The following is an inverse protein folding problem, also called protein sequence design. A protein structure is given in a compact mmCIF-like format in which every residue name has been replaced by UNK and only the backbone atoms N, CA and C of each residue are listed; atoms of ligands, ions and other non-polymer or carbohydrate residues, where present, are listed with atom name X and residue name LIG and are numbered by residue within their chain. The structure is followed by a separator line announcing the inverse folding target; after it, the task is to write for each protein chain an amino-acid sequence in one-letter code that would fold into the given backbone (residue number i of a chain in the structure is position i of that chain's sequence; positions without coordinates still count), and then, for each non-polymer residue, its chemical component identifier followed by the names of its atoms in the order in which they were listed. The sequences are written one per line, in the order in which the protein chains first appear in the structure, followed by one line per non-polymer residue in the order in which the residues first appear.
data_IF_714590794315
#
_entry.id   IF_714590794315
#
_cell.length_a   1.000
_cell.length_b   1.000
_cell.length_c   1.000
_cell.angle_alpha   90.00
_cell.angle_beta   90.00
_cell.angle_gamma   90.00
#
_symmetry.space_group_name_H-M   'P 1'
#
loop_
_entity.id
_entity.type
_entity.pdbx_description
1 polymer ?
#
# COMPACT_ATOMS: atom_id res chain seq x y z
N UNK A 1 2.21 -4.80 -33.33
CA UNK A 1 0.95 -4.20 -33.25
C UNK A 1 -0.25 -4.35 -32.13
N UNK A 2 -0.84 -5.58 -32.17
CA UNK A 2 -1.19 -6.30 -31.26
C UNK A 2 -1.32 -5.70 -29.75
N UNK A 3 0.20 -6.07 -29.23
CA UNK A 3 0.39 -5.57 -27.71
C UNK A 3 0.64 -3.67 -28.00
N UNK A 4 0.77 -3.41 -29.04
CA UNK A 4 0.37 -1.87 -28.42
C UNK A 4 -0.59 -1.35 -28.45
N UNK A 5 -1.75 -1.81 -29.53
CA UNK A 5 -3.18 -1.44 -29.51
C UNK A 5 -4.06 -1.81 -27.87
N UNK A 6 -3.28 -2.70 -27.45
CA UNK A 6 -3.79 -3.24 -25.56
C UNK A 6 -3.11 -2.45 -25.46
N UNK A 7 -1.90 -2.31 -25.05
CA UNK A 7 -1.32 -0.67 -24.16
C UNK A 7 -2.19 0.18 -24.06
N UNK A 8 -2.64 0.80 -25.44
CA UNK A 8 -3.10 1.95 -25.43
C UNK A 8 -5.12 1.76 -25.00
N UNK A 9 -5.69 0.71 -25.57
CA UNK A 9 -7.17 0.49 -25.00
C UNK A 9 -6.89 -0.48 -23.80
N UNK A 10 -6.33 -0.64 -23.28
CA UNK A 10 -6.64 -1.86 -21.70
C UNK A 10 -5.74 -1.32 -21.04
N UNK A 11 -6.47 -0.80 -19.58
CA UNK A 11 -5.14 -0.41 -18.13
C UNK A 11 -4.60 -1.80 -17.91
N UNK A 12 -5.57 -2.81 -18.05
CA UNK A 12 -4.61 -4.16 -17.68
C UNK A 12 -4.07 -4.79 -18.95
N UNK A 13 -3.13 -4.52 -20.20
CA UNK A 13 -2.64 -5.22 -21.05
C UNK A 13 -2.00 -6.67 -20.47
N UNK A 14 -1.75 -7.35 -21.01
CA UNK A 14 -0.61 -8.25 -20.73
C UNK A 14 0.53 -8.26 -21.93
N UNK A 15 0.70 -6.90 -22.53
CA UNK A 15 1.61 -6.68 -22.70
C UNK A 15 3.16 -7.19 -21.90
N UNK A 16 4.21 -7.49 -22.19
CA UNK A 16 5.40 -7.33 -21.21
C UNK A 16 6.22 -6.21 -21.16
N UNK A 17 6.05 -5.36 -22.10
CA UNK A 17 6.88 -4.05 -22.25
C UNK A 17 6.31 -2.72 -22.37
N UNK A 18 6.55 -1.59 -22.03
CA UNK A 18 5.86 -0.87 -21.74
C UNK A 18 5.51 -0.11 -23.69
N UNK A 19 4.27 1.12 -23.56
CA UNK A 19 3.88 1.00 -24.93
C UNK A 19 5.28 2.08 -25.70
N UNK A 20 5.98 2.85 -25.25
CA UNK A 20 7.12 3.32 -25.44
C UNK A 20 8.36 2.21 -26.02
N UNK A 21 8.84 1.22 -24.88
CA UNK A 21 9.32 0.07 -25.60
C UNK A 21 8.76 -0.51 -26.80
N UNK A 22 7.65 -0.69 -27.01
CA UNK A 22 6.92 -1.49 -27.61
C UNK A 22 7.18 -0.62 -28.69
N UNK A 23 6.54 0.91 -29.00
CA UNK A 23 6.81 1.70 -30.14
C UNK A 23 8.50 1.85 -30.68
N UNK A 24 9.49 1.38 -29.87
CA UNK A 24 10.56 1.76 -29.98
C UNK A 24 11.11 0.00 -30.64
N UNK A 25 10.64 -0.57 -30.53
CA UNK A 25 10.73 -2.27 -30.43
C UNK A 25 10.07 -2.19 -32.36
N UNK A 26 8.74 -1.53 -32.55
CA UNK A 26 7.96 -1.31 -33.73
C UNK A 26 9.16 -0.83 -34.81
N UNK A 27 9.66 0.61 -34.86
CA UNK A 27 10.83 1.34 -35.25
C UNK A 27 11.94 0.22 -35.74
N UNK A 28 12.41 -0.12 -34.71
CA UNK A 28 13.50 -1.98 -34.96
C UNK A 28 12.90 -2.12 -36.27
N UNK A 29 11.84 -2.91 -36.09
CA UNK A 29 11.32 -3.97 -36.95
C UNK A 29 11.48 -3.33 -38.46
N UNK A 30 10.74 -2.02 -38.38
CA UNK A 30 10.78 -0.93 -39.65
C UNK A 30 12.21 -0.96 -40.47
N UNK A 31 12.84 -0.90 -39.07
CA UNK A 31 14.42 -0.71 -40.24
C UNK A 31 14.93 -1.51 -40.76
N UNK A 32 14.80 -3.04 -40.25
CA UNK A 32 14.91 -4.38 -40.59
C UNK A 32 14.55 -4.65 -41.49
N UNK A 33 13.27 -4.19 -41.23
CA UNK A 33 12.45 -4.40 -42.74
C UNK A 33 12.93 -3.39 -44.34
N UNK A 34 13.17 -2.38 -43.92
CA UNK A 34 13.32 -1.49 -45.27
C UNK A 34 14.76 -1.98 -45.61
N UNK A 35 15.74 -2.59 -44.47
CA UNK A 35 17.16 -3.34 -45.15
C UNK A 35 17.10 -4.39 -45.37
N UNK A 36 16.24 -5.06 -45.93
CA UNK A 36 15.95 -6.34 -46.26
C UNK A 36 16.77 -7.26 -47.39
N UNK A 37 16.80 -6.20 -48.51
CA UNK A 37 18.27 -6.14 -49.24
C UNK A 37 19.66 -6.09 -49.35
N UNK A 38 19.49 -5.72 -47.84
CA UNK A 38 21.12 -5.43 -47.69
C UNK A 38 21.75 -6.68 -46.61
N UNK A 39 22.44 -7.39 -46.78
CA UNK A 39 22.86 -8.55 -45.98
C UNK A 39 23.78 -7.71 -44.23
N UNK A 40 23.11 -7.86 -43.42
CA UNK A 40 23.04 -7.71 -42.02
C UNK A 40 23.18 -8.31 -41.32
N UNK A 41 24.19 -9.31 -40.42
CA UNK A 41 24.56 -10.29 -40.18
C UNK A 41 23.69 -10.86 -38.41
N UNK A 42 23.33 -9.37 -38.25
CA UNK A 42 22.38 -9.33 -36.94
C UNK A 42 20.95 -8.79 -36.95
N UNK A 43 20.49 -8.68 -38.33
CA UNK A 43 18.84 -8.64 -38.02
C UNK A 43 18.22 -10.03 -38.14
N UNK A 44 18.43 -10.99 -38.26
CA UNK A 44 17.86 -12.44 -38.50
C UNK A 44 17.83 -12.49 -36.61
N UNK A 45 19.00 -12.03 -35.60
CA UNK A 45 19.42 -12.63 -34.23
C UNK A 45 18.41 -11.40 -33.53
N UNK A 46 18.03 -10.00 -34.35
CA UNK A 46 17.16 -9.23 -33.66
C UNK A 46 15.54 -9.72 -33.69
N UNK A 47 15.10 -10.05 -34.91
CA UNK A 47 13.95 -10.24 -35.07
C UNK A 47 13.30 -11.72 -34.29
N UNK A 48 14.55 -12.83 -34.24
CA UNK A 48 14.17 -14.01 -33.49
C UNK A 48 14.07 -13.50 -31.76
N UNK A 49 15.18 -12.77 -31.40
CA UNK A 49 15.13 -12.42 -30.24
C UNK A 49 13.78 -11.65 -29.83
N UNK A 50 13.23 -10.85 -30.59
CA UNK A 50 12.04 -10.04 -30.18
C UNK A 50 10.53 -11.02 -30.33
N UNK A 51 11.11 -11.90 -31.26
CA UNK A 51 9.53 -12.86 -31.31
C UNK A 51 9.66 -13.85 -30.16
N UNK A 52 10.73 -14.48 -30.05
CA UNK A 52 10.98 -14.98 -28.87
C UNK A 52 10.59 -14.46 -27.03
N UNK A 53 10.44 -13.45 -27.13
CA UNK A 53 9.90 -12.40 -26.12
C UNK A 53 8.38 -12.40 -26.31
N UNK A 54 7.88 -11.98 -27.35
CA UNK A 54 6.45 -11.93 -27.61
C UNK A 54 5.63 -13.51 -27.83
N UNK A 55 6.44 -14.59 -27.86
CA UNK A 55 6.30 -15.91 -28.09
C UNK A 55 6.33 -16.54 -26.45
N UNK A 56 7.03 -16.10 -25.88
CA UNK A 56 7.30 -16.52 -24.34
C UNK A 56 5.96 -15.71 -22.93
N UNK A 57 5.56 -14.83 -23.75
CA UNK A 57 4.24 -13.96 -22.81
C UNK A 57 3.48 -14.50 -23.68
N UNK A 58 2.73 -14.84 -24.71
CA UNK A 58 1.92 -15.55 -24.89
C UNK A 58 2.24 -16.99 -24.42
N UNK A 59 3.16 -17.98 -23.78
CA UNK A 59 3.00 -18.75 -24.04
C UNK A 59 2.52 -19.02 -21.95
N UNK A 60 3.49 -18.22 -21.83
CA UNK A 60 2.74 -17.81 -20.23
C UNK A 60 1.58 -17.33 -20.06
N UNK A 61 0.49 -16.54 -20.63
CA UNK A 61 -0.77 -16.33 -20.32
C UNK A 61 -1.50 -16.97 -21.36
N UNK A 62 -1.09 -18.65 -21.49
CA UNK A 62 -1.49 -19.54 -22.22
C UNK A 62 -3.02 -19.08 -23.33
N UNK A 63 -2.55 -18.08 -24.37
CA UNK A 63 -3.02 -17.44 -25.23
C UNK A 63 -3.33 -18.82 -26.53
N UNK A 64 -4.43 -18.80 -26.52
CA UNK A 64 -5.25 -19.56 -27.46
C UNK A 64 -5.62 -20.74 -26.73
N UNK A 65 -5.94 -20.98 -25.48
CA UNK A 65 -6.51 -22.30 -24.61
C UNK A 65 -7.32 -21.45 -23.83
N UNK A 66 -8.44 -22.98 -23.54
CA UNK A 66 -9.75 -22.40 -23.25
C UNK A 66 -9.86 -21.77 -21.66
N UNK A 67 -8.47 -21.15 -21.02
CA UNK A 67 -8.21 -21.08 -19.65
C UNK A 67 -7.09 -19.85 -20.10
N UNK A 68 -7.02 -19.34 -21.25
CA UNK A 68 -6.24 -17.91 -21.44
C UNK A 68 -6.30 -16.46 -20.11
N UNK A 69 -5.25 -15.99 -20.02
CA UNK A 69 -5.03 -15.34 -19.03
C UNK A 69 -5.81 -14.06 -19.89
N UNK A 70 -6.88 -13.58 -19.41
CA UNK A 70 -7.53 -12.18 -20.42
C UNK A 70 -7.27 -11.10 -19.74
N UNK A 71 -6.65 -10.67 -17.95
CA UNK A 71 -6.49 -9.84 -17.25
C UNK A 71 -5.22 -9.75 -16.47
N UNK A 72 -4.02 -8.99 -16.76
CA UNK A 72 -3.25 -9.34 -15.98
C UNK A 72 -3.40 -9.39 -14.73
N UNK A 73 -4.41 -8.99 -13.70
CA UNK A 73 -4.47 -9.14 -12.59
C UNK A 73 -5.63 -10.64 -12.10
N UNK A 74 -5.37 -11.15 -13.37
CA UNK A 74 -6.23 -12.64 -13.09
C UNK A 74 -5.39 -13.93 -12.65
N UNK A 75 -5.52 -14.39 -11.64
CA UNK A 75 -4.81 -15.77 -11.48
C UNK A 75 -4.73 -16.55 -11.93
N UNK A 76 -4.24 -17.59 -12.48
CA UNK A 76 -4.26 -19.25 -13.50
C UNK A 76 -4.44 -20.07 -12.42
N UNK A 77 -3.78 -19.89 -11.42
CA UNK A 77 -3.33 -21.41 -10.53
C UNK A 77 -4.67 -21.44 -9.62
N UNK A 78 -5.41 -20.20 -9.39
CA UNK A 78 -6.39 -20.26 -8.31
C UNK A 78 -5.71 -19.54 -6.69
N UNK A 79 -6.71 -19.13 -6.26
CA UNK A 79 -6.40 -18.53 -5.40
C UNK A 79 -5.31 -19.46 -4.25
N UNK A 80 -4.08 -19.25 -4.20
CA UNK A 80 -3.36 -20.21 -3.16
C UNK A 80 -4.26 -19.85 -1.54
N UNK A 81 -4.26 -20.71 -1.36
CA UNK A 81 -5.07 -20.73 0.32
C UNK A 81 -4.27 -20.19 1.55
N UNK A 82 -3.72 -19.65 1.07
CA UNK A 82 -2.12 -19.22 2.52
C UNK A 82 -2.87 -19.05 3.60
N UNK A 83 -3.07 -20.21 4.56
CA UNK A 83 -3.45 -20.28 5.75
C UNK A 83 -2.86 -19.53 6.54
N UNK A 84 -2.64 -18.24 6.36
CA UNK A 84 -2.72 -16.71 7.46
C UNK A 84 -2.85 -17.14 8.73
N UNK A 85 -2.25 -16.88 9.80
CA UNK A 85 -2.55 -16.58 11.31
C UNK A 85 -4.04 -15.35 10.56
N UNK A 86 -5.26 -15.39 10.48
CA UNK A 86 -6.20 -14.76 10.70
C UNK A 86 -6.01 -13.48 11.69
N UNK A 87 -5.85 -13.83 12.51
CA UNK A 87 -6.13 -13.63 14.23
C UNK A 87 -4.59 -12.30 13.75
N UNK A 88 -3.31 -12.71 13.67
CA UNK A 88 -2.33 -11.65 13.98
C UNK A 88 -2.52 -10.55 12.76
N UNK A 89 -3.07 -11.19 11.16
CA UNK A 89 -3.24 -10.09 10.24
C UNK A 89 -4.50 -9.27 10.42
N UNK A 90 -5.55 -9.67 11.49
CA UNK A 90 -6.79 -9.36 12.22
C UNK A 90 -6.23 -7.76 13.08
N UNK A 91 -5.22 -8.65 14.21
CA UNK A 91 -4.56 -7.59 14.98
C UNK A 91 -3.95 -6.21 14.37
N UNK A 92 -2.61 -7.02 13.34
CA UNK A 92 -2.47 -5.60 12.74
C UNK A 92 -2.89 -4.90 11.64
N UNK A 93 -4.21 -5.38 11.01
CA UNK A 93 -5.37 -4.80 10.30
C UNK A 93 -5.15 -4.05 11.23
N UNK A 94 -5.86 -3.81 12.66
CA UNK A 94 -6.81 -3.25 13.74
C UNK A 94 -5.38 -1.68 14.02
N UNK A 95 -4.43 -2.78 13.89
CA UNK A 95 -3.21 -1.51 14.87
C UNK A 95 -2.74 -0.58 13.52
N UNK A 96 -2.83 -1.19 12.22
CA UNK A 96 -2.38 -0.53 10.91
C UNK A 96 -3.43 0.27 10.29
N UNK A 97 -4.77 0.35 10.67
CA UNK A 97 -5.66 1.10 9.73
C UNK A 97 -5.94 0.67 8.67
N UNK A 98 -5.94 -0.81 8.43
CA UNK A 98 -6.44 -0.96 7.42
C UNK A 98 -5.29 -0.85 5.68
N UNK A 99 -4.40 -0.04 6.13
CA UNK A 99 -3.30 0.40 5.45
C UNK A 99 -2.69 -1.20 4.53
N UNK A 100 -2.26 -2.44 5.47
CA UNK A 100 -1.75 -3.36 5.21
C UNK A 100 -2.26 -4.53 4.30
N UNK A 101 -4.05 -4.04 4.36
CA UNK A 101 -4.53 -4.41 3.00
C UNK A 101 -4.46 -4.07 1.79
N UNK A 102 -4.89 -3.00 1.50
CA UNK A 102 -4.42 -1.99 0.66
C UNK A 102 -3.47 -2.22 -0.01
N UNK A 103 -1.93 -2.39 0.71
CA UNK A 103 -0.80 -2.27 0.14
C UNK A 103 -0.73 -3.93 -0.07
N UNK A 104 -1.95 -5.19 0.56
CA UNK A 104 -1.28 -5.93 -0.09
C UNK A 104 -1.82 -6.45 -1.08
N UNK A 105 -3.30 -5.54 -1.44
CA UNK A 105 -3.89 -6.21 -2.28
C UNK A 105 -2.73 -4.96 -4.01
N UNK A 106 -2.06 -4.04 -3.60
CA UNK A 106 -1.96 -3.41 -4.47
C UNK A 106 -0.19 -4.35 -5.09
N UNK A 107 0.26 -4.61 -4.11
CA UNK A 107 1.39 -5.90 -4.42
C UNK A 107 0.61 -7.16 -5.56
N UNK A 108 -0.49 -7.88 -4.63
CA UNK A 108 -1.57 -8.75 -5.44
C UNK A 108 -1.21 -8.47 -6.85
N UNK A 109 -2.04 -7.01 -7.17
CA UNK A 109 -1.98 -6.65 -8.13
C UNK A 109 -0.89 -6.53 -9.03
N UNK A 110 0.30 -6.31 -8.84
CA UNK A 110 1.29 -6.45 -9.05
C UNK A 110 1.95 -7.31 -9.48
N UNK A 111 2.00 -8.40 -8.78
CA UNK A 111 2.29 -10.30 -8.59
C UNK A 111 1.19 -10.78 -8.75
N UNK A 112 1.02 -11.07 -10.11
CA UNK A 112 0.21 -11.97 -10.57
C UNK A 112 1.15 -13.37 -11.20
N UNK A 113 0.97 -14.73 -9.99
CA UNK A 113 1.44 -16.01 -10.92
C UNK A 113 2.94 -16.01 -11.03
N UNK A 114 3.71 -15.49 -9.72
CA UNK A 114 5.01 -15.21 -9.68
C UNK A 114 5.97 -14.30 -11.16
N UNK A 115 4.94 -13.68 -12.05
CA UNK A 115 5.35 -12.89 -13.09
C UNK A 115 5.51 -11.35 -12.81
N UNK A 116 6.45 -10.79 -13.25
CA UNK A 116 6.88 -9.32 -12.60
C UNK A 116 6.54 -8.73 -13.78
N UNK A 117 5.61 -7.43 -14.38
CA UNK A 117 5.50 -6.49 -15.58
C UNK A 117 6.66 -5.29 -15.18
N UNK A 118 8.52 -5.32 -15.47
CA UNK A 118 9.23 -4.76 -15.14
C UNK A 118 8.38 -3.12 -15.27
N UNK A 119 8.02 -2.72 -16.17
CA UNK A 119 7.74 -1.26 -16.07
C UNK A 119 5.86 -0.73 -14.66
N UNK A 120 5.41 -2.00 -14.59
CA UNK A 120 4.21 -1.26 -13.31
C UNK A 120 5.29 -1.84 -11.96
N UNK A 121 6.64 -2.64 -11.64
CA UNK A 121 6.98 -2.60 -10.81
C UNK A 121 7.97 -1.40 -10.55
N UNK A 122 8.39 -1.36 -11.45
CA UNK A 122 9.37 0.05 -11.30
C UNK A 122 8.22 1.21 -11.06
N UNK A 123 7.13 1.56 -11.30
CA UNK A 123 5.88 2.60 -11.38
C UNK A 123 5.94 2.61 -9.78
N UNK A 124 5.45 1.00 -9.75
CA UNK A 124 4.93 0.90 -7.95
C UNK A 124 6.50 1.48 -6.87
N UNK A 125 7.32 1.04 -7.15
CA UNK A 125 9.09 1.12 -6.31
C UNK A 125 8.56 2.63 -6.36
N UNK A 126 8.42 3.39 -7.50
CA UNK A 126 8.81 4.68 -7.61
C UNK A 126 8.02 5.67 -6.41
N UNK A 127 6.85 5.17 -6.68
CA UNK A 127 5.14 5.49 -6.13
C UNK A 127 5.39 5.31 -4.63
N UNK A 128 6.21 4.19 -3.97
CA UNK A 128 6.04 3.65 -2.68
C UNK A 128 7.75 4.20 -2.14
N UNK A 129 8.25 4.49 -2.96
CA UNK A 129 10.02 5.93 -2.60
C UNK A 129 9.02 7.03 -2.05
N UNK A 130 8.45 7.33 -3.07
CA UNK A 130 7.77 8.85 -3.12
C UNK A 130 7.26 9.13 -1.51
N UNK A 131 6.32 7.81 -1.64
CA UNK A 131 5.58 7.65 0.03
C UNK A 131 6.24 7.66 1.39
N UNK A 132 7.51 6.60 1.29
CA UNK A 132 8.37 6.84 2.12
C UNK A 132 8.99 8.00 2.40
N UNK A 133 9.70 8.97 1.67
CA UNK A 133 10.55 10.20 1.34
C UNK A 133 9.31 10.89 1.97
N UNK A 134 7.74 11.12 2.18
CA UNK A 134 7.30 11.83 2.72
C UNK A 134 6.96 11.26 3.65
N UNK A 135 7.33 10.32 4.46
CA UNK A 135 6.68 9.52 5.61
C UNK A 135 8.21 10.21 6.99
N UNK A 136 9.30 10.24 5.72
CA UNK A 136 10.27 10.46 6.19
C UNK A 136 10.28 12.23 7.03
N UNK A 137 10.47 12.85 5.76
CA UNK A 137 9.70 14.30 6.16
C UNK A 137 8.77 14.53 7.27
N UNK A 138 7.57 13.54 7.12
CA UNK A 138 6.83 13.77 8.24
C UNK A 138 7.26 13.67 9.79
N UNK A 139 8.12 12.12 9.56
CA UNK A 139 8.87 11.76 10.89
C UNK A 139 9.52 12.71 11.53
N UNK A 140 10.56 13.53 10.59
CA UNK A 140 11.41 14.45 11.06
C UNK A 140 11.01 15.78 12.05
N UNK A 141 9.93 16.21 11.16
CA UNK A 141 9.01 17.15 11.60
C UNK A 141 8.09 17.03 12.84
N UNK A 142 7.33 15.68 13.09
CA UNK A 142 6.80 15.29 14.76
C UNK A 142 8.40 15.29 15.74
N UNK A 143 9.58 14.59 15.20
CA UNK A 143 10.28 14.86 16.15
C UNK A 143 10.79 15.77 16.52
N UNK A 144 11.09 17.04 15.98
CA UNK A 144 11.28 18.11 16.12
C UNK A 144 10.16 19.31 16.91
N UNK A 145 8.64 18.34 16.75
CA UNK A 145 7.82 18.98 17.64
C UNK A 145 7.75 18.42 19.20
N UNK A 146 8.22 16.89 19.20
CA UNK A 146 7.91 16.44 20.12
C UNK A 146 9.36 17.27 21.09
N UNK A 147 10.26 16.97 20.40
CA UNK A 147 11.93 17.60 21.57
C UNK A 147 11.12 19.37 21.81
N UNK A 148 10.43 19.95 21.19
CA UNK A 148 10.64 21.35 21.46
C UNK A 148 9.06 21.48 22.46
N UNK A 149 8.14 20.11 22.31
CA UNK A 149 7.07 19.69 23.28
C UNK A 149 7.45 19.67 24.64
N UNK A 150 8.61 19.11 24.83
CA UNK A 150 9.66 18.32 26.04
C UNK A 150 10.62 19.77 26.29
N UNK A 151 10.77 20.63 25.48
CA UNK A 151 11.11 22.06 26.73
C UNK A 151 10.40 22.48 26.90
N UNK A 152 8.75 22.53 27.02
CA UNK A 152 8.04 23.38 27.91
C UNK A 152 8.18 22.98 28.86
N UNK A 153 8.29 24.56 29.84
CA UNK A 153 8.48 23.90 31.59
C UNK A 153 7.20 23.58 32.25
N UNK A 154 6.10 23.81 31.44
CA UNK A 154 4.64 23.36 32.17
C UNK A 154 4.17 21.62 32.13
N UNK A 155 5.40 21.21 30.83
CA UNK A 155 5.11 19.57 30.89
C UNK A 155 5.70 19.07 31.93
N UNK A 156 7.22 19.44 32.49
CA UNK A 156 7.76 18.98 33.78
C UNK A 156 7.03 18.25 35.08
N UNK A 157 5.86 18.91 35.31
CA UNK A 157 5.49 18.36 36.41
C UNK A 157 4.36 17.10 36.23
N UNK A 158 3.92 16.88 34.82
CA UNK A 158 3.08 16.02 33.88
C UNK A 158 3.85 14.30 33.30
N UNK A 159 3.60 13.58 34.42
CA UNK A 159 4.80 12.53 34.34
C UNK A 159 4.14 11.62 32.88
N UNK A 160 2.46 11.46 32.33
CA UNK A 160 1.77 11.23 31.89
C UNK A 160 2.41 11.92 30.40
N UNK A 161 1.91 13.09 30.12
CA UNK A 161 2.38 13.96 29.16
C UNK A 161 4.19 13.70 28.79
N UNK A 162 4.61 13.58 29.65
CA UNK A 162 5.86 13.17 29.11
C UNK A 162 5.94 11.66 28.52
N UNK A 163 5.37 10.67 29.21
CA UNK A 163 5.41 9.58 28.88
C UNK A 163 4.57 9.01 27.45
N UNK A 164 3.62 9.81 27.05
CA UNK A 164 3.10 10.00 26.00
C UNK A 164 4.01 10.53 24.67
N UNK A 165 4.37 11.97 24.88
CA UNK A 165 5.32 12.40 24.60
C UNK A 165 6.73 11.60 24.02
N UNK A 166 7.52 10.65 24.52
CA UNK A 166 8.31 9.29 24.45
C UNK A 166 7.91 8.61 23.65
N UNK A 167 6.40 7.93 23.58
CA UNK A 167 6.20 6.96 22.79
C UNK A 167 5.76 7.72 21.33
N UNK A 168 5.41 9.17 21.36
CA UNK A 168 4.97 9.60 20.31
C UNK A 168 6.82 9.68 19.00
N UNK A 169 8.01 9.64 20.00
CA UNK A 169 8.95 10.10 19.60
C UNK A 169 9.95 8.70 19.15
N UNK A 170 9.57 7.94 19.82
CA UNK A 170 10.33 6.45 19.89
C UNK A 170 8.94 6.26 18.16
N UNK A 171 8.01 6.15 18.28
CA UNK A 171 6.58 5.94 16.79
C UNK A 171 7.51 6.78 15.57
N UNK A 172 7.50 7.99 15.50
CA UNK A 172 8.48 8.74 14.67
C UNK A 172 9.85 8.13 14.47
N UNK A 173 10.95 8.05 15.42
CA UNK A 173 12.06 7.57 14.93
C UNK A 173 11.75 6.02 14.00
N UNK A 174 11.02 5.10 14.93
CA UNK A 174 10.89 3.85 14.22
C UNK A 174 10.53 3.83 13.07
N UNK A 175 9.25 4.99 12.68
CA UNK A 175 8.85 5.16 11.24
C UNK A 175 9.97 5.81 10.20
N UNK A 176 10.57 6.79 10.49
CA UNK A 176 12.49 7.23 9.92
C UNK A 176 12.83 6.15 9.71
N UNK A 177 13.18 5.67 10.70
CA UNK A 177 14.34 4.40 10.11
C UNK A 177 13.87 3.25 9.28
N UNK A 178 12.64 2.55 9.18
CA UNK A 178 12.19 1.83 8.66
C UNK A 178 11.86 2.55 7.24
N UNK A 179 11.43 4.07 7.14
CA UNK A 179 11.37 4.49 5.99
C UNK A 179 12.65 4.58 4.93
N UNK A 180 13.55 4.92 5.71
CA UNK A 180 14.91 4.87 5.25
C UNK A 180 15.79 3.33 5.02
N UNK A 181 15.55 2.75 5.78
CA UNK A 181 16.03 1.51 5.63
C UNK A 181 15.24 0.74 3.99
N UNK A 182 13.94 0.75 4.16
CA UNK A 182 12.96 0.20 2.93
C UNK A 182 13.29 0.91 2.01
N UNK A 183 13.49 1.96 1.81
CA UNK A 183 14.39 3.24 0.70
C UNK A 183 15.53 2.84 0.22
N UNK A 184 16.26 2.06 0.75
CA UNK A 184 17.53 1.60 0.76
C UNK A 184 17.59 0.52 0.16
N UNK A 185 17.26 -0.50 0.37
CA UNK A 185 16.68 -1.85 -0.01
C UNK A 185 16.40 -1.85 -1.19
N UNK A 186 15.24 -0.94 -1.47
CA UNK A 186 14.47 -1.03 -3.01
C UNK A 186 15.49 -0.41 -3.65
N UNK A 187 16.38 0.76 -3.16
CA UNK A 187 17.28 1.40 -4.44
C UNK A 187 18.00 0.48 -4.74
N UNK A 188 18.23 0.03 -4.19
CA UNK A 188 19.55 -1.32 -4.49
C UNK A 188 19.23 -2.18 -5.51
N UNK A 189 18.04 -2.57 -5.30
CA UNK A 189 17.00 -3.60 -5.85
C UNK A 189 16.46 -2.92 -7.44
N UNK A 190 16.51 -1.58 -7.46
CA UNK A 190 16.10 -0.83 -8.53
C UNK A 190 17.01 -1.08 -9.58
N UNK A 191 18.76 -1.01 -8.95
CA UNK A 191 19.70 -1.49 -9.80
C UNK A 191 19.83 -2.64 -10.45
N UNK A 192 19.28 -3.68 -10.17
CA UNK A 192 19.43 -5.27 -10.54
C UNK A 192 18.57 -5.09 -12.02
N UNK A 193 18.93 -6.64 -12.52
CA UNK A 193 17.97 -7.32 -13.73
C UNK A 193 16.82 -7.13 -13.40
N UNK A 194 15.42 -7.34 -14.08
CA UNK A 194 14.46 -7.97 -13.64
C UNK A 194 14.44 -9.05 -13.51
N UNK A 195 15.23 -10.05 -13.46
CA UNK A 195 15.46 -11.60 -12.84
C UNK A 195 15.86 -11.54 -11.53
N UNK A 196 16.67 -10.57 -11.01
CA UNK A 196 17.31 -10.14 -9.72
C UNK A 196 16.10 -10.08 -8.72
N UNK A 197 14.95 -9.15 -9.11
CA UNK A 197 14.08 -8.86 -8.88
C UNK A 197 12.74 -9.45 -8.37
N UNK A 198 12.77 -10.58 -9.41
CA UNK A 198 11.90 -12.26 -9.26
C UNK A 198 12.66 -12.72 -8.74
N UNK A 199 13.84 -12.98 -8.36
CA UNK A 199 14.38 -14.03 -7.01
C UNK A 199 14.36 -12.71 -5.90
N UNK A 200 14.83 -11.87 -5.76
CA UNK A 200 14.06 -11.10 -4.66
C UNK A 200 12.68 -11.12 -4.15
N UNK A 201 11.75 -11.40 -4.91
CA UNK A 201 10.64 -11.34 -4.54
C UNK A 201 9.87 -12.88 -4.01
N UNK A 202 10.75 -13.46 -5.14
CA UNK A 202 10.95 -15.63 -4.84
C UNK A 202 10.83 -15.23 -3.40
N UNK A 203 12.04 -15.17 -3.46
CA UNK A 203 13.09 -15.44 -1.45
C UNK A 203 11.77 -14.80 -0.97
N UNK A 204 11.81 -14.12 -0.43
CA UNK A 204 10.31 -13.49 0.06
C UNK A 204 8.99 -13.34 0.05
N UNK A 205 8.91 -14.35 -0.90
CA UNK A 205 7.51 -15.16 -0.80
C UNK A 205 7.24 -16.71 -0.21
N UNK A 206 9.01 -16.98 -0.63
CA UNK A 206 9.07 -18.51 0.08
C UNK A 206 9.29 -18.16 1.84
N UNK A 207 9.21 -17.09 2.51
CA UNK A 207 9.28 -16.93 4.15
C UNK A 207 8.14 -16.89 4.69
N UNK A 208 8.54 -17.44 5.77
CA UNK A 208 7.23 -17.82 6.55
C UNK A 208 5.90 -17.50 6.43
N UNK A 209 5.93 -15.84 6.12
CA UNK A 209 5.02 -14.91 6.25
C UNK A 209 4.54 -14.50 4.64
N UNK A 210 5.33 -15.10 3.66
CA UNK A 210 4.65 -14.97 2.15
C UNK A 210 4.52 -13.21 2.06
N UNK A 211 3.65 -12.83 0.88
CA UNK A 211 3.19 -11.78 0.35
C UNK A 211 2.91 -10.51 1.54
N UNK A 212 2.09 -11.70 2.33
CA UNK A 212 1.86 -10.49 3.09
C UNK A 212 2.68 -9.89 4.36
N UNK A 213 3.72 -10.73 4.55
CA UNK A 213 4.40 -9.91 5.35
C UNK A 213 5.26 -8.94 5.06
N UNK A 214 5.28 -8.92 3.77
CA UNK A 214 6.19 -7.86 2.51
C UNK A 214 4.96 -6.76 2.42
N UNK A 215 4.07 -6.54 2.75
CA UNK A 215 2.57 -5.84 3.12
C UNK A 215 2.66 -5.14 4.42
N UNK A 216 3.08 -6.48 4.92
CA UNK A 216 2.87 -5.70 6.34
C UNK A 216 4.35 -4.49 6.76
N UNK A 217 5.60 -5.22 6.11
CA UNK A 217 6.75 -4.45 6.04
C UNK A 217 6.26 -2.70 5.95
N UNK A 218 6.13 -2.96 4.61
CA UNK A 218 5.44 -1.66 3.42
C UNK A 218 4.67 -0.30 4.26
N UNK A 219 3.79 -1.56 5.14
CA UNK A 219 3.09 -0.30 5.84
C UNK A 219 3.28 0.11 7.02
N UNK A 220 4.16 -0.48 7.94
CA UNK A 220 4.61 -0.30 8.53
C UNK A 220 5.57 1.26 8.91
N UNK A 221 5.66 2.11 8.37
CA UNK A 221 6.10 3.75 8.39
C UNK A 221 5.19 3.86 8.98
N UNK A 222 4.17 4.08 7.52
CA UNK A 222 2.86 4.74 8.02
C UNK A 222 2.33 4.71 9.16
N UNK A 223 2.19 3.39 9.53
CA UNK A 223 1.15 2.99 10.99
C UNK A 223 2.37 3.72 12.09
N UNK A 224 3.84 3.63 12.08
CA UNK A 224 4.33 3.90 13.28
C UNK A 224 4.24 5.90 13.38
N UNK A 225 3.81 6.24 12.03
CA UNK A 225 3.93 7.86 11.96
C UNK A 225 2.55 7.80 12.42
N UNK A 226 1.07 6.81 12.09
CA UNK A 226 -0.15 7.70 13.03
C UNK A 226 -0.17 7.51 14.47
N UNK A 227 0.67 6.08 14.63
CA UNK A 227 0.71 6.13 16.58
C UNK A 227 1.37 7.00 17.40
N UNK A 228 2.29 7.49 16.11
CA UNK A 228 3.22 8.96 16.82
C UNK A 228 2.61 10.06 17.27
N UNK A 229 1.43 10.29 15.88
CA UNK A 229 0.60 11.60 16.17
C UNK A 229 -0.78 11.24 17.17
N UNK A 230 -1.09 10.20 17.14
CA UNK A 230 -1.77 9.83 18.10
C UNK A 230 -1.88 9.78 19.43
N UNK A 231 -0.13 9.91 19.79
CA UNK A 231 0.24 9.88 21.34
C UNK A 231 0.68 10.88 21.09
N UNK A 232 0.99 11.36 20.23
CA UNK A 232 1.16 13.37 20.62
C UNK A 232 -0.28 13.94 20.93
N UNK A 233 -0.96 13.94 20.32
CA UNK A 233 -2.35 14.32 20.59
C UNK A 233 -2.53 14.03 22.09
N UNK A 234 -2.77 12.67 22.04
CA UNK A 234 -2.98 12.36 23.78
C UNK A 234 -2.21 13.17 24.43
N UNK A 235 -0.77 13.50 24.39
CA UNK A 235 0.08 14.25 25.25
C UNK A 235 -0.50 15.64 25.52
N UNK A 236 -0.21 16.43 23.99
CA UNK A 236 -0.88 17.84 24.02
C UNK A 236 -2.36 18.02 24.80
N UNK A 237 -3.57 16.93 24.65
CA UNK A 237 -4.41 17.03 25.46
C UNK A 237 -4.63 17.01 27.20
N UNK A 238 -3.32 16.25 27.60
CA UNK A 238 -3.32 15.78 29.30
C UNK A 238 -2.45 17.08 29.56
N UNK A 239 -1.83 17.73 28.88
CA UNK A 239 -1.46 19.26 29.00
C UNK A 239 -2.10 20.36 29.02
N UNK A 240 -3.56 20.27 27.82
CA UNK A 240 -4.49 21.39 28.18
C UNK A 240 -5.29 21.08 29.08
N UNK A 241 -6.13 19.70 29.32
CA UNK A 241 -7.17 19.77 30.41
C UNK A 241 -6.52 19.64 31.57
N UNK A 242 -5.33 19.64 32.12
CA UNK A 242 -4.92 19.73 33.08
C UNK A 242 -4.10 20.86 33.57
N UNK A 243 -3.95 21.87 32.91
CA UNK A 243 -2.93 22.94 32.98
C UNK A 243 -4.08 24.24 32.76
N UNK A 244 -5.18 23.76 32.36
CA UNK A 244 -5.58 25.21 31.63
C UNK A 244 -6.65 25.59 32.27
N UNK A 245 -7.46 26.36 32.51
CA UNK A 245 -8.67 27.54 32.89
C UNK A 245 -9.88 26.76 32.33
N UNK A 246 -11.16 25.93 32.84
CA UNK A 246 -12.44 25.72 32.52
C UNK A 246 -12.85 26.23 31.01
N UNK A 247 -12.28 27.95 30.60
CA UNK A 247 -12.66 28.56 29.32
C UNK A 247 -11.81 27.57 28.19
N UNK A 248 -10.40 27.53 28.42
CA UNK A 248 -9.55 27.09 27.83
C UNK A 248 -10.51 25.57 27.44
N UNK A 249 -10.78 24.41 28.29
CA UNK A 249 -11.34 23.25 28.20
C UNK A 249 -12.58 23.41 27.25
N UNK A 250 -13.31 24.18 27.54
CA UNK A 250 -14.60 24.43 26.89
C UNK A 250 -14.71 24.87 25.38
N UNK A 251 -13.40 25.48 24.92
CA UNK A 251 -12.98 25.95 23.48
C UNK A 251 -12.57 24.51 22.68
N UNK A 252 -11.28 23.99 23.63
CA UNK A 252 -10.79 23.02 22.84
C UNK A 252 -11.46 21.58 22.78
N UNK A 253 -11.82 20.67 23.64
CA UNK A 253 -12.85 20.28 23.51
C UNK A 253 -13.97 19.99 21.85
N UNK A 254 -14.74 20.70 21.90
CA UNK A 254 -15.16 20.36 20.72
C UNK A 254 -14.53 20.61 19.29
N UNK A 255 -13.24 21.52 19.52
CA UNK A 255 -12.30 21.76 18.23
C UNK A 255 -11.54 19.64 18.51
N UNK A 256 -11.39 19.19 19.56
CA UNK A 256 -10.92 18.03 19.38
C UNK A 256 -11.72 16.83 18.97
N UNK A 257 -13.02 17.22 19.16
CA UNK A 257 -13.87 16.28 19.02
C UNK A 257 -14.14 16.68 17.18
N UNK A 258 -14.29 17.71 16.71
CA UNK A 258 -14.31 17.66 15.01
C UNK A 258 -12.79 17.41 14.64
N UNK A 259 -12.01 17.41 15.11
CA UNK A 259 -10.92 16.45 14.56
C UNK A 259 -10.69 15.07 14.43
N UNK A 260 -11.26 14.65 15.55
CA UNK A 260 -11.49 13.48 15.84
C UNK A 260 -12.92 13.16 14.29
N UNK A 261 -13.89 13.69 14.12
CA UNK A 261 -14.93 13.27 13.55
C UNK A 261 -13.97 13.29 11.76
N UNK A 262 -13.54 14.29 12.03
CA UNK A 262 -13.13 14.72 10.32
C UNK A 262 -11.78 13.65 10.23
N UNK A 263 -11.03 13.05 10.91
CA UNK A 263 -10.21 12.29 11.12
C UNK A 263 -10.60 10.67 10.45
N UNK A 264 -11.40 10.51 11.22
CA UNK A 264 -12.46 9.18 11.00
C UNK A 264 -13.13 9.30 9.97
N UNK A 265 -13.50 10.38 9.53
CA UNK A 265 -14.77 10.39 8.42
C UNK A 265 -13.86 9.16 7.16
N UNK A 266 -13.06 9.59 6.67
CA UNK A 266 -12.64 8.67 5.27
C UNK A 266 -12.60 7.60 5.54
N UNK A 267 -12.27 7.28 7.04
CA UNK A 267 -11.88 5.49 7.67
C UNK A 267 -13.58 4.80 7.21
N UNK A 268 -14.42 5.94 8.30
CA UNK A 268 -15.50 5.21 7.83
C UNK A 268 -16.51 5.26 6.19
N UNK A 269 -16.18 6.26 5.62
CA UNK A 269 -16.70 6.51 3.93
C UNK A 269 -16.09 4.95 3.03
N UNK A 270 -14.84 4.97 3.77
CA UNK A 270 -14.55 3.61 2.78
C UNK A 270 -14.93 2.09 3.24
N UNK A 271 -15.10 2.10 4.28
CA UNK A 271 -15.82 0.72 5.19
C UNK A 271 -17.15 0.58 5.28
N UNK A 272 -17.63 1.15 3.53
CA UNK A 272 -19.46 1.06 3.90
C UNK A 272 -19.78 -0.29 3.75
N UNK A 273 -19.07 -1.67 3.37
CA UNK A 273 -19.46 -2.33 3.93
C UNK A 273 -20.02 -3.23 5.74
N UNK A 274 -19.67 -2.27 6.66
CA UNK A 274 -20.33 -2.70 8.03
C UNK A 274 -21.68 -1.19 8.69
N UNK A 275 -21.37 -0.65 7.98
CA UNK A 275 -22.28 0.61 8.48
C UNK A 275 -23.85 -0.09 8.12
N UNK A 276 -24.04 -0.64 7.11
CA UNK A 276 -25.28 -1.26 6.49
C UNK A 276 -25.65 -2.24 7.63
N UNK A 277 -24.93 -3.03 7.70
CA UNK A 277 -25.29 -3.92 9.19
C UNK A 277 -25.56 -3.36 10.53
N UNK A 278 -25.13 -2.57 10.51
CA UNK A 278 -25.38 -1.72 12.28
C UNK A 278 -26.80 -0.65 12.21
N UNK A 279 -26.90 -0.35 10.65
CA UNK A 279 -27.99 0.52 10.63
C UNK A 279 -29.38 -0.98 10.53
N UNK A 280 -28.78 -1.69 9.79
CA UNK A 280 -30.12 -2.84 9.97
C UNK A 280 -29.97 -3.47 11.16
N UNK A 281 -29.24 -3.68 12.22
CA UNK A 281 -29.28 -4.11 13.70
C UNK A 281 -29.91 -3.25 14.29
N UNK A 282 -29.76 -1.88 14.14
CA UNK A 282 -30.41 -1.21 15.18
C UNK A 282 -32.10 -0.70 14.68
N UNK A 283 -31.84 -1.11 13.41
CA UNK A 283 -33.65 -1.08 13.31
C UNK A 283 -34.64 -2.29 13.69
N UNK A 284 -33.38 -3.40 13.95
CA UNK A 284 -34.08 -4.62 14.21
C UNK A 284 -34.37 -4.80 15.75
N UNK A 285 -33.51 -4.03 16.45
CA UNK A 285 -33.87 -3.93 18.27
C UNK A 285 -34.72 -2.49 18.15
N UNK A 286 -35.02 -1.53 17.23
CA UNK A 286 -36.15 -0.80 17.69
C UNK A 286 -37.43 -1.26 17.02
N UNK A 287 -37.38 -2.37 16.47
CA UNK A 287 -38.35 -2.72 15.66
C UNK A 287 -38.85 -4.00 16.80
N UNK A 288 -38.36 -4.69 18.03
CA UNK A 288 -38.26 -5.44 18.61
C UNK A 288 -39.24 -4.45 20.20
N UNK A 289 -38.83 -3.77 20.08
CA UNK A 289 -39.03 -2.58 21.59
C UNK A 289 -40.80 -1.78 21.10
N UNK A 290 -41.18 -2.22 19.74
CA UNK A 290 -42.11 -1.50 19.28
C UNK A 290 -43.54 -2.70 19.63
N UNK A 291 -43.05 -3.77 19.88
CA UNK A 291 -44.10 -4.86 19.13
C UNK A 291 -44.41 -5.25 20.55
N UNK A 292 -44.51 -4.79 21.97
CA UNK A 292 -45.13 -5.38 23.16
C UNK A 292 -46.34 -4.61 22.93
N UNK A 293 -47.56 -5.19 22.96
CA UNK A 293 -48.61 -5.15 23.53
C UNK A 293 -49.11 -4.55 23.92
N UNK A 294 -50.13 -3.61 24.84
CA UNK A 294 -50.42 -3.36 26.01
C UNK A 294 -51.95 -3.99 26.21
N UNK A 295 -51.38 -5.66 27.01
CA UNK A 295 -52.69 -6.80 27.13
C UNK A 295 -52.65 -7.03 28.40
N UNK A 296 -53.01 -7.19 29.73
CA UNK A 296 -53.04 -7.32 30.79
C UNK A 296 -53.74 -6.66 31.99
N UNK A 297 -55.08 -6.71 31.32
CA UNK A 297 -56.00 -6.65 32.68
C UNK A 297 -55.60 -6.56 33.86
#
# INVERSE_FOLDING_TARGET
MHAHAENITSETCLAPFASSEVASMLGLVDHLKDSTNKEREHSVWIAARLMRLFCNAKFVNFCGQPGARLDVDQSLYGEHDTRSNKIILCIMNVILFGSPVAQSKAIHRIWVDETIVQPRWKDFIDRMTTEWNGYTIFSTVMLAVDISFLAVPAIATQTVAIALTYLSCLCALGSLVVSLVLAGQVNDSRRGSAVDVASFMVGISQSMFGLESLALMLSLPFALLIWGMAFFAGALSTLIFRTSSVVVISIASPVWVAVFVLAMWPVLTANNIHISRLRSWIIEQASSQAVEPIFGV
#
